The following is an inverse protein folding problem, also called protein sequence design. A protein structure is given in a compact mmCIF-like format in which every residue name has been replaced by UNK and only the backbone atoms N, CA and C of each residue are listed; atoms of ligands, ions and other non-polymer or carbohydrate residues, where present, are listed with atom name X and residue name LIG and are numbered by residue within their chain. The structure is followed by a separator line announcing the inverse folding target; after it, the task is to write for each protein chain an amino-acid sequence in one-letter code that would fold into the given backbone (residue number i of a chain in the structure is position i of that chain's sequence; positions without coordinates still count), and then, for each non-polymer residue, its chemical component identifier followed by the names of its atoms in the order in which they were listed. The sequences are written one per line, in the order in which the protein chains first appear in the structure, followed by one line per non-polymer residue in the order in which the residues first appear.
data_IF_223380363825
#
_entry.id   IF_223380363825
#
_cell.length_a   1.000
_cell.length_b   1.000
_cell.length_c   1.000
_cell.angle_alpha   90.00
_cell.angle_beta   90.00
_cell.angle_gamma   90.00
#
_symmetry.space_group_name_H-M   'P 1'
#
loop_
_entity.id
_entity.type
_entity.pdbx_description
1 polymer ?
#
# COMPACT_ATOMS: atom_id res chain seq x y z
N UNK A 1 -17.82 9.23 0.59
CA UNK A 1 -16.61 8.72 0.14
C UNK A 1 -16.14 8.54 -0.81
N UNK A 2 -14.80 9.06 -0.84
CA UNK A 2 -14.28 8.70 -2.52
C UNK A 2 -13.08 7.68 -2.67
N UNK A 3 -13.77 6.72 -3.35
CA UNK A 3 -13.35 5.45 -3.82
C UNK A 3 -11.94 5.81 -4.09
N UNK A 4 -11.77 6.44 -5.40
CA UNK A 4 -10.57 6.70 -5.89
C UNK A 4 -9.67 7.44 -4.79
N UNK A 5 -9.59 7.87 -3.78
CA UNK A 5 -8.63 8.07 -2.49
C UNK A 5 -8.66 6.60 -1.88
N UNK A 6 -9.75 6.46 -1.71
CA UNK A 6 -9.55 4.82 -0.99
C UNK A 6 -8.60 3.59 -1.76
N UNK A 7 -8.90 3.97 -3.34
CA UNK A 7 -8.16 2.46 -3.99
C UNK A 7 -6.79 3.00 -4.32
N UNK A 8 -6.17 4.30 -4.46
CA UNK A 8 -4.74 4.96 -4.23
C UNK A 8 -3.75 4.72 -2.61
N UNK A 9 -4.94 4.85 -1.35
CA UNK A 9 -4.41 4.50 -0.24
C UNK A 9 -3.99 2.95 0.15
N UNK A 10 -4.83 2.42 -0.85
CA UNK A 10 -4.70 0.86 -0.70
C UNK A 10 -3.57 0.06 -1.07
N UNK A 11 -3.43 0.93 -2.42
CA UNK A 11 -2.50 0.70 -3.32
C UNK A 11 -0.84 0.83 -3.03
N UNK A 12 -0.93 2.15 -2.28
CA UNK A 12 0.32 2.56 -2.06
C UNK A 12 0.64 1.97 -0.76
N UNK A 13 0.03 1.74 0.10
CA UNK A 13 0.16 0.58 1.42
C UNK A 13 0.44 -1.01 0.72
N UNK A 14 -0.18 -1.09 -0.06
CA UNK A 14 0.46 -2.54 -0.20
C UNK A 14 1.47 -2.24 -0.69
N UNK A 15 1.91 -1.80 -1.48
CA UNK A 15 3.47 -1.30 -1.98
C UNK A 15 4.73 -1.44 -0.73
N UNK A 16 4.27 0.20 -0.05
CA UNK A 16 5.04 0.13 0.84
C UNK A 16 4.89 -1.50 1.65
N UNK A 17 4.31 -1.91 1.98
CA UNK A 17 4.43 -3.45 2.88
C UNK A 17 5.91 -4.32 2.21
N UNK A 18 4.96 -4.43 1.08
CA UNK A 18 5.92 -5.17 0.12
C UNK A 18 7.24 -5.00 0.47
N UNK A 19 7.90 -3.77 0.58
CA UNK A 19 9.10 -3.55 0.77
C UNK A 19 9.12 -3.69 1.81
N UNK A 20 8.48 -3.35 2.68
CA UNK A 20 9.16 -3.63 3.97
C UNK A 20 9.63 -5.10 4.36
N UNK A 21 8.73 -5.88 4.42
CA UNK A 21 8.85 -7.32 4.26
C UNK A 21 10.42 -7.84 3.15
N UNK A 22 10.15 -7.11 2.18
CA UNK A 22 11.17 -7.61 1.40
C UNK A 22 12.21 -7.19 2.31
N UNK A 23 12.92 -5.99 2.85
CA UNK A 23 13.94 -5.88 4.07
C UNK A 23 14.11 -7.03 4.90
N UNK A 24 12.83 -6.93 5.56
CA UNK A 24 12.80 -8.57 6.70
C UNK A 24 13.42 -9.50 6.43
N UNK A 25 12.63 -9.89 5.15
CA UNK A 25 13.13 -11.14 4.73
C UNK A 25 15.07 -11.52 4.77
#
# INVERSE_FOLDING_TARGET
MNLIYSFVIFEAGAIFGFFVAALLN
#
